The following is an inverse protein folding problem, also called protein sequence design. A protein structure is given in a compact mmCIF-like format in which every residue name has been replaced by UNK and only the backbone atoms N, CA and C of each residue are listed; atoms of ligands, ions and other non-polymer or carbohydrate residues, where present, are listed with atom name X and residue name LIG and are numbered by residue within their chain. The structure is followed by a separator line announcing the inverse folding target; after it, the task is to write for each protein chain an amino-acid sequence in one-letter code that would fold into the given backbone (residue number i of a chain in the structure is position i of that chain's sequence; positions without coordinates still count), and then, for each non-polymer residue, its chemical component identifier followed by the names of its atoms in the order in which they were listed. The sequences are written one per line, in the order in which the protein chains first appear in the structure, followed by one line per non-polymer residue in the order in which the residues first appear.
data_IF_900206314683
#
_entry.id   IF_900206314683
#
_cell.length_a   1.000
_cell.length_b   1.000
_cell.length_c   1.000
_cell.angle_alpha   90.00
_cell.angle_beta   90.00
_cell.angle_gamma   90.00
#
_symmetry.space_group_name_H-M   'P 1'
#
loop_
_entity.id
_entity.type
_entity.pdbx_description
1 polymer ?
#
# COMPACT_ATOMS: atom_id res chain seq x y z
N UNK A 1 -1.29 15.97 -29.61
CA UNK A 1 -0.62 17.61 -29.44
C UNK A 1 0.01 17.44 -27.96
N UNK A 2 1.48 17.68 -28.53
CA UNK A 2 2.65 18.12 -27.04
C UNK A 2 2.25 19.06 -26.92
N UNK A 3 1.68 19.27 -25.47
CA UNK A 3 1.68 20.66 -24.90
C UNK A 3 2.65 21.56 -24.87
N UNK A 4 2.95 22.58 -24.93
CA UNK A 4 4.64 23.58 -25.50
C UNK A 4 4.78 23.45 -26.61
N UNK A 5 4.25 23.48 -27.75
CA UNK A 5 4.78 23.46 -28.97
C UNK A 5 5.23 24.29 -29.76
N UNK A 6 5.71 25.32 -28.67
CA UNK A 6 6.45 26.97 -29.40
C UNK A 6 4.83 28.02 -30.06
N UNK A 7 4.39 27.50 -29.62
CA UNK A 7 2.83 28.52 -29.76
C UNK A 7 2.80 29.75 -29.14
N UNK A 8 3.34 31.24 -30.13
CA UNK A 8 3.30 32.39 -29.07
C UNK A 8 2.32 32.77 -28.14
N UNK A 9 0.91 32.76 -28.21
CA UNK A 9 0.00 33.15 -27.68
C UNK A 9 -0.16 31.69 -26.35
N UNK A 10 0.00 31.06 -26.75
CA UNK A 10 -0.19 29.42 -25.86
C UNK A 10 1.35 29.83 -24.47
N UNK A 11 2.13 30.56 -24.91
CA UNK A 11 3.11 30.66 -23.84
C UNK A 11 2.89 32.26 -23.07
N UNK A 12 2.43 33.28 -23.86
CA UNK A 12 1.98 34.44 -23.31
C UNK A 12 0.86 33.76 -22.40
N UNK A 13 -0.25 33.22 -22.56
CA UNK A 13 -1.32 32.52 -21.55
C UNK A 13 -0.68 31.65 -19.93
N UNK A 14 0.52 31.25 -20.68
CA UNK A 14 1.36 30.36 -19.26
C UNK A 14 1.60 31.20 -18.51
N UNK A 15 2.32 32.16 -19.13
CA UNK A 15 3.24 33.60 -18.55
C UNK A 15 2.08 34.05 -17.63
N UNK A 16 0.95 34.93 -18.08
CA UNK A 16 0.26 35.47 -17.63
C UNK A 16 -0.45 34.62 -16.58
N UNK A 17 -0.86 33.16 -16.54
CA UNK A 17 -1.29 32.29 -15.37
C UNK A 17 -0.43 32.36 -14.49
N UNK A 18 0.81 32.30 -14.53
CA UNK A 18 2.19 32.11 -13.50
C UNK A 18 2.21 33.69 -12.86
N UNK A 19 2.46 34.76 -13.83
CA UNK A 19 2.54 35.88 -12.64
C UNK A 19 0.97 36.10 -12.28
N UNK A 20 -0.66 36.03 -12.64
CA UNK A 20 -1.23 35.69 -12.05
C UNK A 20 -1.78 34.88 -10.56
N UNK A 21 -0.92 34.12 -10.76
CA UNK A 21 -0.53 32.85 -9.81
C UNK A 21 0.23 33.63 -8.44
N UNK A 22 1.33 34.70 -8.83
CA UNK A 22 2.28 34.97 -8.15
C UNK A 22 1.95 36.36 -7.45
N UNK A 23 0.88 37.40 -7.90
CA UNK A 23 0.71 38.33 -7.56
C UNK A 23 -0.73 38.10 -6.35
N UNK A 24 0.18 38.57 -5.08
CA UNK A 24 -0.48 38.05 -4.14
C UNK A 24 -1.58 39.53 -3.88
N UNK A 25 -1.45 40.53 -4.48
CA UNK A 25 -2.70 42.09 -4.85
C UNK A 25 -3.99 41.28 -5.60
N UNK A 26 -3.29 40.78 -6.44
CA UNK A 26 -4.94 40.21 -7.37
C UNK A 26 -6.41 39.86 -6.25
N UNK A 27 -7.40 40.18 -6.23
CA UNK A 27 -8.57 39.57 -5.75
C UNK A 27 -8.96 38.28 -6.03
N UNK A 28 -9.01 37.53 -5.07
CA UNK A 28 -9.16 35.80 -5.18
C UNK A 28 -10.57 35.71 -6.40
N UNK A 29 -10.65 35.38 -7.19
CA UNK A 29 -12.37 35.27 -8.21
C UNK A 29 -12.40 33.89 -7.76
N UNK A 30 -11.96 33.18 -7.48
CA UNK A 30 -12.17 31.81 -7.31
C UNK A 30 -11.72 31.26 -6.19
N UNK A 31 -12.17 31.22 -4.94
CA UNK A 31 -12.16 30.48 -3.71
C UNK A 31 -12.35 29.31 -3.22
N UNK A 32 -13.04 28.36 -4.42
CA UNK A 32 -13.52 27.09 -4.25
C UNK A 32 -12.78 26.18 -4.53
N UNK A 33 -12.30 25.32 -3.41
CA UNK A 33 -11.07 23.90 -3.54
C UNK A 33 -11.88 22.71 -4.38
N UNK A 34 -11.12 22.58 -5.68
CA UNK A 34 -11.25 21.32 -6.30
C UNK A 34 -11.73 20.10 -5.57
N UNK A 35 -12.80 19.30 -5.59
CA UNK A 35 -13.25 18.10 -4.91
C UNK A 35 -12.20 17.26 -5.46
N UNK A 36 -11.37 17.27 -6.42
CA UNK A 36 -10.28 16.36 -6.38
C UNK A 36 -8.62 16.71 -5.54
N UNK A 37 -9.16 18.05 -5.10
CA UNK A 37 -7.70 18.40 -4.14
C UNK A 37 -8.35 17.43 -2.84
N UNK A 38 -9.04 17.67 -2.13
CA UNK A 38 -10.04 16.98 -1.02
C UNK A 38 -9.81 16.15 -0.78
N UNK A 39 -10.45 15.08 -2.06
CA UNK A 39 -10.38 14.30 -2.30
C UNK A 39 -8.81 13.50 -1.89
N UNK A 40 -7.87 13.96 -2.77
CA UNK A 40 -6.09 13.69 -2.40
C UNK A 40 -5.83 13.65 -0.97
N UNK A 41 -6.22 14.78 -0.75
CA UNK A 41 -5.96 15.24 1.13
C UNK A 41 -6.36 14.48 1.62
N UNK A 42 -7.67 13.94 1.73
CA UNK A 42 -8.34 12.90 2.93
C UNK A 42 -7.72 11.60 2.65
N UNK A 43 -7.55 11.08 1.32
CA UNK A 43 -6.92 9.65 1.60
C UNK A 43 -5.06 9.45 1.74
N UNK A 44 -5.02 11.23 1.54
CA UNK A 44 -2.98 10.73 2.08
C UNK A 44 -3.44 10.91 3.65
N UNK A 45 -4.62 11.38 4.48
CA UNK A 45 -4.23 11.29 5.88
C UNK A 45 -5.19 10.31 6.45
N UNK A 46 -5.55 9.72 5.34
CA UNK A 46 -6.60 8.28 5.66
C UNK A 46 -5.48 7.52 5.75
N UNK A 47 -4.39 7.18 4.63
CA UNK A 47 -3.22 6.67 4.48
C UNK A 47 -2.14 6.74 6.15
N UNK A 48 -2.14 7.86 6.12
CA UNK A 48 -1.11 8.28 7.44
C UNK A 48 -1.43 7.52 9.03
N UNK A 49 -3.55 7.94 8.70
CA UNK A 49 -3.80 7.33 9.99
C UNK A 49 -3.84 5.84 9.88
N UNK A 50 -4.13 5.04 9.31
CA UNK A 50 -3.74 3.29 8.99
C UNK A 50 -2.49 3.04 9.24
N UNK A 51 -1.68 3.93 8.90
CA UNK A 51 0.07 3.23 8.98
C UNK A 51 0.19 3.54 10.58
N UNK A 52 -0.54 4.64 11.06
CA UNK A 52 -0.26 4.80 12.51
C UNK A 52 -0.57 3.71 13.29
N UNK A 53 -2.04 3.04 13.49
CA UNK A 53 -2.43 2.04 13.57
C UNK A 53 -1.98 0.66 13.22
N UNK A 54 -1.73 0.51 12.14
CA UNK A 54 -1.25 -0.57 11.81
C UNK A 54 0.33 -0.73 12.33
N UNK A 55 0.90 -0.05 12.55
CA UNK A 55 2.60 0.01 13.51
C UNK A 55 1.96 -0.52 14.97
N UNK A 56 1.21 0.53 15.41
CA UNK A 56 0.99 0.00 16.97
C UNK A 56 -0.04 -0.62 17.49
N UNK A 57 -0.64 -1.72 16.24
CA UNK A 57 -1.14 -2.64 16.53
C UNK A 57 -0.21 -3.74 17.24
N UNK A 58 -0.45 -4.67 18.06
CA UNK A 58 0.51 -5.97 18.16
C UNK A 58 -0.10 -7.25 17.45
N UNK A 59 -1.08 -7.08 16.38
CA UNK A 59 -1.93 -8.17 15.70
C UNK A 59 -0.82 -8.21 14.67
N UNK A 60 -1.76 -9.26 13.48
CA UNK A 60 -1.43 -9.51 12.68
C UNK A 60 0.50 -9.44 12.23
N UNK A 61 1.68 -9.94 12.92
CA UNK A 61 2.74 -9.92 13.18
C UNK A 61 3.17 -10.66 12.12
N UNK A 62 2.98 -11.72 10.98
CA UNK A 62 2.94 -12.24 9.80
C UNK A 62 2.96 -11.39 9.00
N UNK A 63 1.71 -10.63 8.69
CA UNK A 63 0.92 -9.59 7.67
C UNK A 63 2.11 -8.51 7.77
N UNK A 64 2.28 -8.01 9.11
CA UNK A 64 3.55 -6.76 8.80
C UNK A 64 5.12 -7.29 8.48
N UNK A 65 5.55 -8.63 8.58
CA UNK A 65 6.62 -8.47 7.92
C UNK A 65 6.47 -8.64 5.95
N UNK A 66 5.75 -8.66 5.88
CA UNK A 66 5.04 -8.67 4.15
C UNK A 66 5.11 -7.81 4.44
N UNK A 67 4.20 -6.66 4.92
CA UNK A 67 3.44 -5.11 4.37
C UNK A 67 4.04 -4.47 5.65
N UNK A 68 5.40 -4.29 5.79
CA UNK A 68 5.53 -3.09 7.12
C UNK A 68 4.64 -1.38 6.52
N UNK A 69 4.72 -1.52 5.06
CA UNK A 69 4.04 0.02 4.80
C UNK A 69 2.71 -0.56 3.92
N UNK A 70 1.72 0.64 4.40
CA UNK A 70 -0.36 0.29 4.12
C UNK A 70 0.27 0.39 2.44
N UNK A 71 1.04 2.01 2.57
CA UNK A 71 1.44 2.41 1.00
C UNK A 71 1.71 1.52 -0.06
N UNK A 72 2.69 0.35 0.16
CA UNK A 72 3.12 -0.53 -0.28
C UNK A 72 2.61 -1.71 -0.91
N UNK A 73 1.31 -1.90 0.28
CA UNK A 73 0.84 -3.05 -0.15
C UNK A 73 -0.88 -2.70 -1.29
N UNK A 74 -1.25 -1.01 -0.70
CA UNK A 74 -2.11 -0.52 -1.70
C UNK A 74 -1.67 -0.63 -2.94
N UNK A 75 -0.36 -0.27 -3.44
CA UNK A 75 0.06 -0.45 -4.47
C UNK A 75 0.61 -2.30 -5.37
N UNK A 76 0.36 -2.56 -4.47
CA UNK A 76 0.26 -4.07 -5.17
C UNK A 76 -0.82 -4.91 -5.81
N UNK A 77 -0.60 -4.97 -6.92
CA UNK A 77 -1.46 -5.67 -7.83
C UNK A 77 -1.06 -7.16 -8.00
N UNK A 78 -1.61 -7.69 -7.54
CA UNK A 78 -1.77 -9.30 -7.91
C UNK A 78 -3.14 -9.94 -7.51
N UNK A 79 -3.35 -10.79 -7.76
CA UNK A 79 -4.03 -12.12 -8.23
C UNK A 79 -4.32 -12.43 -6.59
N UNK A 80 -5.32 -12.21 -5.53
CA UNK A 80 -4.93 -12.94 -3.64
C UNK A 80 -5.75 -14.58 -4.05
N UNK A 81 -5.15 -14.94 -4.08
CA UNK A 81 -5.47 -16.56 -3.71
C UNK A 81 -5.56 -16.83 -2.13
N UNK A 82 -6.37 -18.23 -2.40
CA UNK A 82 -6.24 -19.04 -0.91
C UNK A 82 -5.19 -18.97 -0.32
N UNK A 83 -3.86 -19.70 -1.45
CA UNK A 83 -2.76 -19.60 -0.84
C UNK A 83 -1.72 -18.56 -0.29
N UNK A 84 -2.01 -17.71 -1.31
CA UNK A 84 -1.20 -15.80 -0.85
C UNK A 84 -1.84 -15.65 0.22
N UNK A 85 -3.03 -16.00 0.50
CA UNK A 85 -3.40 -14.99 1.64
C UNK A 85 -3.00 -16.18 3.02
N UNK A 86 -3.03 -17.14 2.64
CA UNK A 86 -2.68 -18.25 4.07
C UNK A 86 -1.55 -17.83 4.21
N UNK A 87 -0.36 -17.45 3.47
CA UNK A 87 1.07 -17.51 3.84
C UNK A 87 1.14 -16.23 4.42
N UNK A 88 0.63 -15.04 3.76
CA UNK A 88 0.50 -13.49 4.15
C UNK A 88 -0.16 -13.29 5.60
N UNK A 89 -1.23 -14.15 5.93
CA UNK A 89 -1.68 -14.14 7.15
C UNK A 89 -0.77 -15.06 8.05
N UNK A 90 -0.42 -16.55 7.46
CA UNK A 90 0.25 -17.59 8.34
C UNK A 90 -0.95 -18.14 8.83
N UNK A 91 -2.36 -18.35 8.36
CA UNK A 91 -3.41 -18.99 8.57
C UNK A 91 -3.94 -19.97 7.17
N UNK A 92 -4.72 -21.01 7.66
CA UNK A 92 -5.33 -21.61 6.61
C UNK A 92 -4.08 -23.19 6.76
N UNK A 93 -3.88 -23.54 5.54
CA UNK A 93 -3.28 -24.95 5.07
C UNK A 93 -1.56 -25.02 5.69
N UNK A 94 -1.32 -24.25 6.84
CA UNK A 94 -0.14 -24.72 7.41
C UNK A 94 -0.07 -25.36 8.70
N UNK A 95 1.02 -26.14 8.36
CA UNK A 95 0.98 -27.35 9.81
C UNK A 95 1.49 -26.67 10.90
N UNK A 96 1.89 -25.65 10.93
CA UNK A 96 1.96 -25.52 12.67
C UNK A 96 0.53 -24.53 12.72
N UNK A 97 -0.13 -24.06 11.63
CA UNK A 97 -1.20 -23.47 12.75
C UNK A 97 -1.87 -24.50 12.65
N UNK A 98 -2.15 -25.47 11.75
CA UNK A 98 -3.72 -26.63 12.33
C UNK A 98 -2.99 -27.01 13.52
N UNK A 99 -1.46 -27.48 13.99
CA UNK A 99 -1.35 -28.08 14.80
C UNK A 99 -1.37 -27.53 16.17
N UNK A 100 -1.11 -25.95 16.20
CA UNK A 100 -1.56 -25.25 17.15
C UNK A 100 -3.27 -25.16 17.50
N UNK A 101 -4.05 -25.45 16.52
CA UNK A 101 -5.54 -25.45 17.19
C UNK A 101 -5.70 -27.06 17.22
N UNK A 102 -4.87 -28.13 17.18
CA UNK A 102 -5.41 -29.60 17.59
C UNK A 102 -6.04 -30.24 16.54
N UNK A 103 -5.95 -29.50 15.28
CA UNK A 103 -6.19 -30.22 14.07
C UNK A 103 -5.01 -31.34 13.25
N UNK A 104 -3.85 -31.06 13.58
CA UNK A 104 -3.51 -32.23 13.24
C UNK A 104 -1.93 -32.86 14.50
N UNK A 105 -2.08 -33.98 14.46
CA UNK A 105 -1.09 -33.89 15.65
C UNK A 105 0.56 -33.63 15.33
N UNK A 106 1.35 -33.65 13.98
CA UNK A 106 2.59 -33.55 13.71
C UNK A 106 2.52 -31.91 12.45
N UNK A 107 3.21 -30.91 13.23
CA UNK A 107 3.54 -29.67 12.46
C UNK A 107 4.72 -29.93 11.75
N UNK A 108 5.38 -31.33 11.32
CA UNK A 108 6.91 -30.86 10.92
C UNK A 108 6.61 -31.29 9.65
N UNK A 109 7.49 -29.88 8.67
CA UNK A 109 7.10 -29.69 7.21
C UNK A 109 7.96 -30.76 6.75
N UNK A 110 7.36 -31.77 5.82
CA UNK A 110 8.10 -32.26 4.68
C UNK A 110 9.63 -32.22 4.32
N UNK A 111 10.13 -30.68 4.32
CA UNK A 111 11.61 -31.00 3.88
C UNK A 111 12.06 -30.94 5.45
N UNK A 112 11.54 -31.61 6.56
CA UNK A 112 12.04 -32.06 7.60
C UNK A 112 12.98 -30.83 8.55
N UNK A 113 13.25 -29.69 8.37
CA UNK A 113 13.83 -28.31 8.72
C UNK A 113 13.21 -27.47 9.81
N UNK A 114 12.24 -28.75 10.07
CA UNK A 114 11.24 -27.76 11.46
C UNK A 114 10.22 -27.93 11.19
N UNK A 115 9.37 -27.43 12.23
CA UNK A 115 7.61 -27.26 12.17
C UNK A 115 7.15 -26.13 10.49
N UNK A 116 6.08 -26.47 10.02
CA UNK A 116 5.82 -25.81 9.09
C UNK A 116 5.29 -24.60 9.15
N UNK A 117 6.02 -23.50 9.31
CA UNK A 117 5.66 -22.12 9.16
C UNK A 117 5.73 -21.60 8.09
N UNK A 118 5.31 -20.13 8.44
CA UNK A 118 5.59 -19.62 6.67
C UNK A 118 7.22 -18.83 6.23
N UNK A 119 7.85 -18.86 7.74
CA UNK A 119 9.58 -18.81 7.48
C UNK A 119 10.04 -19.74 6.66
N UNK A 120 9.76 -21.14 6.66
CA UNK A 120 10.21 -22.65 6.32
C UNK A 120 9.51 -22.32 4.73
N UNK A 121 7.97 -21.99 4.92
CA UNK A 121 7.61 -22.44 3.52
C UNK A 121 8.43 -21.21 2.45
N UNK A 122 8.57 -19.98 2.83
CA UNK A 122 9.31 -18.94 2.07
C UNK A 122 10.62 -19.17 1.36
N UNK A 123 11.63 -19.64 2.43
CA UNK A 123 12.85 -20.11 2.49
C UNK A 123 12.84 -21.49 1.86
N UNK A 124 11.81 -22.75 1.33
CA UNK A 124 11.89 -23.50 0.60
C UNK A 124 11.80 -23.04 -0.41
N UNK A 125 10.65 -22.20 -0.95
CA UNK A 125 10.09 -21.93 -2.23
C UNK A 125 11.67 -20.89 -2.86
N UNK A 126 12.60 -20.88 -2.20
CA UNK A 126 14.09 -20.20 -2.84
C UNK A 126 14.78 -20.62 -3.67
N UNK A 127 14.48 -22.27 -3.31
CA UNK A 127 15.29 -23.49 -3.57
C UNK A 127 14.63 -24.38 -4.05
#
# INVERSE_FOLDING_TARGET
MKAHAGHLGNEMADQQAKEAARNKNIEECYIKIPKSVVMSEQKEQSIKWWQREWTETTKGAITKAFFPKIGDRLKFRINITPNFTAIVTGHGNIKAYLHKYKIIDDPTCPCRKGPQTVNILYLTALF
#
